data_IF_286419820532
#
_entry.id   IF_286419820532
#
_cell.length_a   1.000
_cell.length_b   1.000
_cell.length_c   1.000
_cell.angle_alpha   90.00
_cell.angle_beta   90.00
_cell.angle_gamma   90.00
#
_symmetry.space_group_name_H-M   'P 1'
#
loop_
_entity.id
_entity.type
_entity.pdbx_description
1 polymer ?
#
# COMPACT_ATOMS: atom_id res chain seq x y z
N UNK A 1 4.77 5.92 1.83
CA UNK A 1 4.48 5.09 0.90
C UNK A 1 2.87 4.85 1.00
N UNK A 2 2.88 4.77 -0.61
CA UNK A 2 1.29 4.45 -1.72
C UNK A 2 1.51 2.84 -2.18
N UNK A 3 0.63 2.21 -1.94
CA UNK A 3 0.64 1.07 -2.66
C UNK A 3 -1.31 0.63 -2.80
N UNK A 4 -1.24 0.06 -4.25
CA UNK A 4 -2.28 -0.28 -4.94
C UNK A 4 -2.15 -1.79 -4.93
N UNK A 5 -2.82 -2.48 -4.48
CA UNK A 5 -3.25 -4.35 -4.14
C UNK A 5 -4.30 -4.44 -5.50
N UNK A 6 -3.30 -5.11 -6.61
CA UNK A 6 -3.74 -5.50 -8.09
C UNK A 6 -4.27 -6.66 -7.90
N UNK A 7 -3.71 -7.51 -6.83
CA UNK A 7 -4.15 -9.12 -6.86
C UNK A 7 -4.11 -9.84 -4.92
N UNK A 8 -4.95 -11.00 -5.27
CA UNK A 8 -4.61 -11.48 -3.69
C UNK A 8 -5.33 -10.88 -2.40
N UNK A 9 -4.73 -11.04 -1.27
CA UNK A 9 -5.20 -10.56 0.28
C UNK A 9 -4.16 -10.71 1.52
N UNK A 10 -4.41 -9.99 2.22
CA UNK A 10 -3.14 -10.54 3.01
C UNK A 10 -3.37 -8.94 4.19
N UNK A 11 -2.46 -8.90 5.31
CA UNK A 11 -2.59 -7.91 6.01
C UNK A 11 -1.60 -6.79 5.58
N UNK A 12 -2.18 -5.06 5.92
CA UNK A 12 -1.20 -4.11 6.41
C UNK A 12 -0.83 -4.04 8.30
N UNK A 13 0.44 -4.00 8.30
CA UNK A 13 0.69 -3.39 9.33
C UNK A 13 1.39 -2.37 9.63
N UNK A 14 1.10 -1.44 10.62
CA UNK A 14 1.55 0.02 10.62
C UNK A 14 2.02 -0.23 12.34
N UNK A 15 2.37 1.03 12.78
CA UNK A 15 2.41 0.84 14.48
C UNK A 15 1.25 0.92 14.80
N UNK A 16 0.45 0.39 14.92
CA UNK A 16 -1.16 -0.08 15.38
C UNK A 16 -1.30 -1.60 14.91
N UNK A 17 -2.89 -2.09 14.86
CA UNK A 17 -3.16 -3.22 14.46
C UNK A 17 -3.15 -3.44 12.98
N UNK A 18 -2.91 -5.07 12.98
CA UNK A 18 -2.66 -5.36 11.49
C UNK A 18 -4.20 -4.91 10.94
N UNK A 19 -4.43 -4.50 9.43
CA UNK A 19 -5.95 -4.07 9.04
C UNK A 19 -6.18 -4.92 7.99
N UNK A 20 -6.77 -5.99 7.57
CA UNK A 20 -6.84 -6.42 6.44
C UNK A 20 -6.92 -5.97 5.00
N UNK A 21 -6.13 -6.24 4.17
CA UNK A 21 -6.40 -6.04 2.65
C UNK A 21 -6.50 -7.03 1.57
N UNK A 22 -6.96 -6.31 0.77
CA UNK A 22 -7.18 -7.00 -0.65
C UNK A 22 -7.39 -6.19 -2.24
N UNK A 23 -7.58 -6.91 -3.07
CA UNK A 23 -7.81 -6.37 -4.49
C UNK A 23 -8.13 -5.19 -4.43
N UNK A 24 -7.70 -3.86 -5.02
CA UNK A 24 -8.66 -2.66 -5.10
C UNK A 24 -8.53 -1.66 -3.91
N UNK A 25 -7.84 -2.73 -2.82
CA UNK A 25 -7.53 -1.68 -1.48
C UNK A 25 -6.39 -0.79 -2.22
N UNK A 26 -6.43 0.64 -1.75
CA UNK A 26 -5.28 1.84 -1.80
C UNK A 26 -5.17 2.09 -0.76
N UNK A 27 -3.29 1.68 -0.20
CA UNK A 27 -2.75 1.59 0.75
C UNK A 27 -2.01 3.10 1.50
N UNK A 28 -1.96 3.73 2.29
CA UNK A 28 -1.26 4.90 2.70
C UNK A 28 -0.48 4.81 3.96
N UNK A 29 0.82 4.80 3.51
CA UNK A 29 2.06 4.68 4.75
C UNK A 29 2.30 6.22 5.03
N UNK A 30 2.12 7.32 5.80
CA UNK A 30 2.81 8.38 6.12
C UNK A 30 4.21 8.45 6.25
N UNK A 31 4.60 9.78 5.97
CA UNK A 31 6.35 9.81 5.69
C UNK A 31 6.60 9.36 7.44
N UNK A 32 8.24 8.47 7.55
CA UNK A 32 8.42 7.79 8.75
C UNK A 32 7.69 6.81 9.49
N UNK A 33 6.25 7.08 8.52
CA UNK A 33 5.85 5.79 9.87
C UNK A 33 6.36 4.08 9.06
N UNK A 34 6.46 3.35 10.18
CA UNK A 34 6.98 1.74 10.18
C UNK A 34 5.97 1.07 9.78
N UNK A 35 5.88 0.46 8.63
CA UNK A 35 5.12 -0.15 7.67
C UNK A 35 5.19 -1.45 7.16
N UNK A 36 4.37 -2.69 7.01
CA UNK A 36 4.83 -3.36 5.59
C UNK A 36 3.75 -4.38 5.32
N UNK A 37 3.87 -5.25 4.39
CA UNK A 37 2.62 -5.77 3.91
C UNK A 37 3.07 -7.43 3.89
N UNK A 38 2.38 -8.35 4.02
CA UNK A 38 1.76 -9.56 4.91
C UNK A 38 0.98 -10.43 3.61
N UNK A 39 1.27 -11.60 2.62
CA UNK A 39 0.55 -12.40 2.22
C UNK A 39 0.10 -13.64 3.58
N UNK A 40 -1.40 -13.30 3.61
CA UNK A 40 -1.67 -14.41 4.33
C UNK A 40 -3.11 -15.40 3.54
N UNK A 41 -3.50 -15.10 2.46
CA UNK A 41 -4.69 -15.59 1.94
C UNK A 41 -3.21 -16.96 1.23
N UNK A 42 -4.48 -17.72 0.14
CA UNK A 42 -3.73 -18.82 -0.79
C UNK A 42 -3.09 -18.04 -1.98
N UNK A 43 -3.44 -17.00 -2.55
CA UNK A 43 -2.64 -16.48 -4.02
C UNK A 43 -1.80 -15.76 -3.58
N UNK A 44 -0.96 -15.37 -4.13
CA UNK A 44 -0.23 -14.00 -4.91
C UNK A 44 -0.14 -13.30 -4.81
N UNK A 45 0.00 -12.25 -3.61
CA UNK A 45 -0.62 -10.71 -3.09
C UNK A 45 0.96 -9.82 -4.26
N UNK A 46 -0.23 -9.35 -5.23
CA UNK A 46 0.61 -8.69 -5.80
C UNK A 46 0.08 -6.84 -6.15
N UNK A 47 1.03 -5.93 -5.85
CA UNK A 47 1.00 -4.70 -5.71
C UNK A 47 1.46 -3.61 -6.77
N UNK A 48 1.16 -2.60 -6.81
CA UNK A 48 2.27 -1.30 -7.33
C UNK A 48 2.90 -0.77 -5.81
N UNK A 49 3.99 -0.64 -5.62
CA UNK A 49 4.54 0.01 -4.77
C UNK A 49 4.85 1.83 -5.47
N UNK A 50 4.33 2.44 -4.68
CA UNK A 50 5.08 4.00 -4.73
C UNK A 50 5.62 5.00 -3.72
N UNK A 51 6.54 5.67 -4.23
CA UNK A 51 7.54 6.61 -3.32
C UNK A 51 6.92 8.15 -3.90
N UNK A 52 6.10 8.73 -3.50
CA UNK A 52 5.38 9.77 -3.33
C UNK A 52 6.81 10.87 -2.88
N UNK A 53 7.59 11.86 -4.24
CA UNK A 53 8.41 12.49 -3.39
C UNK A 53 7.61 13.65 -2.35
N UNK A 54 7.95 14.17 -1.34
CA UNK A 54 7.33 15.09 -0.97
C UNK A 54 7.18 16.53 -1.61
N UNK A 55 8.25 16.85 -2.87
CA UNK A 55 8.28 17.67 -3.42
C UNK A 55 8.23 17.10 -5.04
N UNK A 56 7.07 16.78 -5.21
CA UNK A 56 6.62 16.27 -7.25
C UNK A 56 6.14 17.36 -7.40
N UNK A 57 6.40 17.86 -8.83
CA UNK A 57 5.87 18.97 -9.89
C UNK A 57 4.36 17.75 -9.78
N UNK A 58 3.26 18.77 -9.58
CA UNK A 58 1.63 17.61 -9.86
C UNK A 58 1.31 18.46 -11.12
N UNK A 59 1.40 17.74 -12.43
CA UNK A 59 1.14 18.07 -13.37
C UNK A 59 -0.82 17.04 -13.63
N UNK A 60 -1.34 17.72 -13.47
CA UNK A 60 -2.94 17.52 -13.33
C UNK A 60 -3.44 17.54 -15.42
N UNK A 61 -3.47 16.77 -15.76
CA UNK A 61 -4.05 16.64 -17.14
C UNK A 61 -5.35 16.61 -16.81
N UNK A 62 -6.18 17.79 -17.60
CA UNK A 62 -7.55 17.50 -17.68
C UNK A 62 -8.13 16.54 -18.82
#
# INVERSE_FOLDING_TARGET
>A
DCMIIIQGSGQLYTEGDPVPIETGCHLWAPANTRHGVKNTGSDPLVLIYTWPAVNVERIMVK
#
